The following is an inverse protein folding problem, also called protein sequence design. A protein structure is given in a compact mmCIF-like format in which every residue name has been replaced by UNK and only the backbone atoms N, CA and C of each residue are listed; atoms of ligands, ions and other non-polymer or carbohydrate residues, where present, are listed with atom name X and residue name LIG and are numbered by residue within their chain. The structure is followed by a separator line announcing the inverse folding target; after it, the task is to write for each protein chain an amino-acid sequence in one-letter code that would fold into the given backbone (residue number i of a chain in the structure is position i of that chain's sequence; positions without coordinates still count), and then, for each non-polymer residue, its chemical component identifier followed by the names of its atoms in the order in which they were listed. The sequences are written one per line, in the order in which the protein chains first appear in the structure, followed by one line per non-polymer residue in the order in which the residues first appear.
data_IF_901772478746
#
_entry.id   IF_901772478746
#
_cell.length_a   1.000
_cell.length_b   1.000
_cell.length_c   1.000
_cell.angle_alpha   90.00
_cell.angle_beta   90.00
_cell.angle_gamma   90.00
#
_symmetry.space_group_name_H-M   'P 1'
#
loop_
_entity.id
_entity.type
_entity.pdbx_description
1 polymer ?
#
# COMPACT_ATOMS: atom_id res chain seq x y z
N UNK A 1 45.63 -32.16 5.52
CA UNK A 1 44.90 -32.74 5.81
C UNK A 1 44.75 -31.79 7.52
N UNK A 2 44.17 -31.08 7.85
CA UNK A 2 43.29 -31.33 8.90
C UNK A 2 43.85 -31.32 10.33
N UNK A 3 43.60 -30.58 11.10
CA UNK A 3 42.11 -29.89 11.85
C UNK A 3 42.65 -29.20 13.19
N UNK A 4 42.08 -28.26 13.49
CA UNK A 4 41.89 -27.91 14.99
C UNK A 4 43.07 -27.12 16.08
N UNK A 5 42.45 -25.63 15.80
CA UNK A 5 43.18 -24.76 17.07
C UNK A 5 41.93 -24.30 17.52
N UNK A 6 41.46 -24.73 18.86
CA UNK A 6 39.93 -24.11 19.62
C UNK A 6 40.48 -23.65 20.34
N UNK A 7 39.98 -22.32 20.58
CA UNK A 7 39.86 -21.54 21.52
C UNK A 7 41.26 -20.54 22.58
N UNK A 8 41.08 -19.13 22.24
CA UNK A 8 41.11 -18.34 23.44
C UNK A 8 40.57 -16.99 22.92
N UNK A 9 39.57 -16.74 23.60
CA UNK A 9 39.09 -15.48 24.59
C UNK A 9 39.28 -13.81 23.69
N UNK A 10 38.54 -13.39 24.43
CA UNK A 10 37.94 -11.68 24.49
C UNK A 10 37.05 -11.08 23.85
N UNK A 11 36.29 -10.63 25.08
CA UNK A 11 35.68 -10.28 25.12
C UNK A 11 36.28 -8.62 25.05
N UNK A 12 35.45 -7.39 24.04
CA UNK A 12 35.48 -5.57 24.79
C UNK A 12 35.44 -4.65 23.29
N UNK A 13 34.38 -4.02 23.16
CA UNK A 13 34.58 -2.49 22.38
C UNK A 13 33.63 -2.58 21.20
N UNK A 14 32.61 -1.93 21.93
CA UNK A 14 31.49 -1.78 20.93
C UNK A 14 31.47 -0.64 20.18
N UNK A 15 31.46 -1.60 18.71
CA UNK A 15 30.76 -0.24 17.75
C UNK A 15 29.02 -1.14 17.52
N UNK A 16 28.17 -1.15 18.12
CA UNK A 16 26.95 -0.89 17.60
C UNK A 16 27.04 -0.13 16.05
N UNK A 17 27.10 -0.95 14.90
CA UNK A 17 27.41 -0.44 13.59
C UNK A 17 25.49 -0.40 13.26
N UNK A 18 25.24 0.77 13.55
CA UNK A 18 23.58 1.15 13.43
C UNK A 18 23.22 0.90 11.49
N UNK A 19 23.47 -0.34 11.50
CA UNK A 19 22.82 -1.08 9.81
C UNK A 19 21.69 -0.14 9.67
N UNK A 20 21.84 0.57 8.82
CA UNK A 20 21.24 1.40 8.16
C UNK A 20 19.95 0.29 7.32
N UNK A 21 19.28 0.17 8.45
CA UNK A 21 17.96 -0.36 7.70
C UNK A 21 16.15 0.68 7.27
N UNK A 22 16.85 1.86 7.16
CA UNK A 22 16.27 3.25 6.79
C UNK A 22 15.53 2.96 5.76
N UNK A 23 16.27 2.20 4.40
CA UNK A 23 16.00 3.33 3.24
C UNK A 23 14.14 1.69 3.13
N UNK A 24 14.82 0.45 2.82
CA UNK A 24 14.42 -0.63 2.71
C UNK A 24 13.35 -1.39 3.39
N UNK A 25 13.28 -1.05 4.95
CA UNK A 25 12.18 -1.46 5.86
C UNK A 25 11.08 -0.66 5.63
N UNK A 26 10.70 0.69 5.36
CA UNK A 26 10.01 1.20 5.13
C UNK A 26 9.12 1.21 3.82
N UNK A 27 9.77 0.70 2.69
CA UNK A 27 8.92 0.71 1.49
C UNK A 27 8.11 -0.71 1.70
N UNK A 28 8.34 -1.73 2.38
CA UNK A 28 7.66 -2.88 2.87
C UNK A 28 6.34 -2.05 4.30
N UNK A 29 6.48 -1.63 4.65
CA UNK A 29 5.50 -0.89 5.55
C UNK A 29 4.59 0.44 4.95
N UNK A 30 4.41 0.15 3.77
CA UNK A 30 3.42 1.18 3.11
C UNK A 30 3.04 0.08 2.23
N UNK A 31 2.25 -1.24 3.09
CA UNK A 31 1.38 -2.26 2.37
C UNK A 31 -0.06 -1.28 1.70
N UNK A 32 -0.16 -1.89 0.17
CA UNK A 32 -1.37 -1.74 -0.39
C UNK A 32 -2.13 -1.40 0.38
N UNK A 33 -2.80 -1.89 1.28
CA UNK A 33 -3.78 -1.90 2.02
C UNK A 33 -4.06 -0.61 2.91
N UNK A 34 -5.54 -0.83 2.92
CA UNK A 34 -5.78 0.91 3.55
C UNK A 34 -7.16 0.51 4.45
N UNK A 35 -7.46 1.10 5.36
CA UNK A 35 -8.55 1.25 6.31
C UNK A 35 -9.09 2.38 5.74
N UNK A 36 -10.65 2.62 5.63
CA UNK A 36 -11.38 3.77 5.35
C UNK A 36 -12.15 3.84 6.03
N UNK A 37 -13.02 4.42 6.98
CA UNK A 37 -13.99 5.04 7.58
C UNK A 37 -14.93 5.07 6.64
N UNK A 38 -16.17 4.67 6.60
CA UNK A 38 -17.65 4.86 6.25
C UNK A 38 -18.59 6.15 6.58
N UNK A 39 -18.15 7.60 6.57
CA UNK A 39 -19.04 8.77 7.23
C UNK A 39 -19.18 9.14 5.76
N UNK A 40 -20.25 10.44 6.11
CA UNK A 40 -21.06 11.21 5.23
C UNK A 40 -20.07 12.03 4.02
N UNK A 41 -18.92 11.41 4.03
CA UNK A 41 -17.68 12.66 3.00
C UNK A 41 -17.31 11.60 2.22
N UNK A 42 -17.21 10.39 3.00
CA UNK A 42 -16.20 9.12 2.14
C UNK A 42 -17.18 8.11 1.20
N UNK A 43 -18.59 8.19 1.88
CA UNK A 43 -19.72 7.04 1.71
C UNK A 43 -20.18 7.72 0.16
N UNK A 44 -20.40 7.00 -0.50
CA UNK A 44 -21.51 6.67 -1.67
C UNK A 44 -22.36 5.94 -1.94
N UNK A 45 -23.10 5.44 -3.04
CA UNK A 45 -24.02 4.50 -3.14
C UNK A 45 -23.52 3.98 -4.69
N UNK A 46 -22.89 2.26 -4.56
CA UNK A 46 -23.38 1.52 -6.02
C UNK A 46 -24.52 0.32 -5.86
N UNK A 47 -25.23 0.74 -6.63
CA UNK A 47 -25.89 -0.47 -6.88
C UNK A 47 -27.15 -0.65 -5.82
N UNK A 48 -27.29 0.74 -5.38
CA UNK A 48 -27.97 0.88 -3.72
C UNK A 48 -27.08 0.07 -2.82
N UNK A 49 -25.63 -0.54 -2.80
CA UNK A 49 -25.27 -0.89 -1.49
C UNK A 49 -24.29 0.47 -1.46
N UNK A 50 -23.68 0.50 0.26
CA UNK A 50 -22.49 1.43 0.80
C UNK A 50 -21.34 1.12 0.15
N UNK A 51 -20.96 1.95 -0.17
CA UNK A 51 -19.56 2.05 -1.45
C UNK A 51 -18.69 3.29 -0.60
N UNK A 52 -17.31 3.05 -0.63
CA UNK A 52 -16.16 4.00 -0.71
C UNK A 52 -16.59 4.81 -1.74
N UNK A 53 -16.22 5.98 -2.16
CA UNK A 53 -16.32 6.92 -2.86
C UNK A 53 -14.99 6.88 -4.10
N UNK A 54 -15.07 7.36 -5.35
CA UNK A 54 -14.06 6.83 -5.91
C UNK A 54 -13.01 7.78 -5.70
N UNK A 55 -13.13 9.31 -5.34
CA UNK A 55 -12.13 10.15 -5.43
C UNK A 55 -11.38 9.71 -3.61
N UNK A 56 -11.93 9.08 -2.97
CA UNK A 56 -10.97 8.28 -2.01
C UNK A 56 -10.19 7.60 -1.92
N UNK A 57 -10.36 6.66 -3.02
CA UNK A 57 -9.91 5.83 -3.32
C UNK A 57 -8.82 6.05 -4.51
N UNK A 58 -8.82 6.88 -5.26
CA UNK A 58 -8.17 7.26 -5.79
C UNK A 58 -6.51 7.81 -5.58
N UNK A 59 -7.16 8.99 -4.87
CA UNK A 59 -6.31 9.95 -3.60
C UNK A 59 -5.11 9.29 -2.82
N UNK A 60 -5.92 7.90 -2.01
CA UNK A 60 -5.35 7.59 -1.41
C UNK A 60 -4.62 6.12 -2.04
N UNK A 61 -4.87 5.64 -3.27
CA UNK A 61 -4.30 4.78 -4.09
C UNK A 61 -2.91 5.36 -4.70
N UNK A 62 -3.17 6.65 -5.15
CA UNK A 62 -1.73 7.23 -5.79
C UNK A 62 -1.00 7.75 -4.62
N UNK A 63 -1.43 8.34 -3.60
CA UNK A 63 -0.81 8.51 -2.14
C UNK A 63 0.23 7.43 -1.95
N UNK A 64 -0.22 6.13 -2.20
CA UNK A 64 0.60 5.04 -1.91
C UNK A 64 1.42 4.34 -2.68
N UNK A 65 1.20 5.01 -4.06
CA UNK A 65 2.12 4.82 -5.18
C UNK A 65 3.32 5.76 -4.98
N UNK A 66 2.96 6.65 -4.42
CA UNK A 66 3.77 7.81 -4.08
C UNK A 66 4.59 8.35 -2.82
N UNK A 67 4.68 7.03 -2.29
CA UNK A 67 5.20 7.60 -0.72
C UNK A 67 5.93 8.56 -0.26
N UNK A 68 7.24 8.67 -1.14
CA UNK A 68 8.02 9.56 -0.92
C UNK A 68 8.17 10.09 -2.93
N UNK A 69 8.26 11.82 -2.33
CA UNK A 69 8.74 12.37 -3.56
C UNK A 69 9.70 12.03 -4.32
N UNK A 70 10.71 11.08 -4.14
CA UNK A 70 11.78 10.41 -4.80
C UNK A 70 11.79 8.47 -4.55
N UNK A 71 11.00 8.13 -3.85
CA UNK A 71 10.40 6.52 -3.55
C UNK A 71 9.76 6.36 -3.95
N UNK A 72 8.89 5.22 -4.82
CA UNK A 72 7.70 4.62 -5.51
C UNK A 72 7.80 4.74 -6.79
N UNK A 73 6.60 3.94 -7.06
CA UNK A 73 6.36 3.80 -8.78
C UNK A 73 5.39 5.09 -9.02
N UNK A 74 6.26 6.18 -9.75
CA UNK A 74 5.61 6.99 -9.78
C UNK A 74 3.87 7.08 -11.04
N UNK A 75 3.10 6.85 -10.56
CA UNK A 75 1.67 6.57 -10.66
C UNK A 75 1.12 8.35 -10.36
N UNK A 76 0.31 8.29 -11.31
CA UNK A 76 -0.32 10.05 -11.49
C UNK A 76 -1.59 9.71 -12.38
N UNK A 77 -2.61 10.95 -11.38
CA UNK A 77 -4.03 10.85 -12.08
C UNK A 77 -4.51 9.31 -12.09
N UNK A 78 -4.46 8.54 -10.81
CA UNK A 78 -5.75 7.86 -10.73
C UNK A 78 -6.54 7.68 -10.66
N UNK A 79 -7.59 7.32 -11.04
CA UNK A 79 -8.95 7.37 -11.60
C UNK A 79 -9.98 5.88 -11.65
N UNK A 80 -10.90 6.39 -11.08
CA UNK A 80 -11.77 4.86 -10.55
C UNK A 80 -13.13 4.65 -11.15
N UNK A 81 -13.59 4.42 -12.09
CA UNK A 81 -15.05 4.19 -12.59
C UNK A 81 -15.99 4.01 -11.93
N UNK A 82 -16.18 3.88 -10.63
CA UNK A 82 -17.12 3.79 -9.67
C UNK A 82 -16.79 4.17 -7.99
N UNK A 83 -17.22 3.99 -7.12
CA UNK A 83 -17.18 4.04 -5.82
C UNK A 83 -16.58 2.48 -5.51
N UNK A 84 -15.95 2.06 -4.88
CA UNK A 84 -15.68 0.75 -4.21
C UNK A 84 -16.68 0.32 -3.08
N UNK A 85 -17.52 -0.79 -3.74
CA UNK A 85 -18.47 -1.22 -2.78
C UNK A 85 -18.40 -1.84 -1.71
N UNK A 86 -18.62 -1.68 -0.26
CA UNK A 86 -18.41 -1.86 0.50
C UNK A 86 -18.50 -3.48 1.09
N UNK A 87 -18.40 -4.21 -0.32
CA UNK A 87 -18.18 -5.84 0.20
C UNK A 87 -17.46 -6.26 0.10
N UNK A 88 -16.87 -7.04 0.99
CA UNK A 88 -15.33 -8.36 0.52
C UNK A 88 -15.86 -9.02 -0.71
N UNK A 89 -14.16 -9.07 -0.90
CA UNK A 89 -14.16 -9.71 -2.17
C UNK A 89 -14.40 -9.33 -3.32
N UNK A 90 -15.21 -7.65 -2.93
CA UNK A 90 -15.74 -6.60 -4.46
C UNK A 90 -13.83 -6.32 -5.07
N UNK A 91 -14.31 -6.21 -6.19
CA UNK A 91 -13.36 -6.09 -7.22
C UNK A 91 -13.06 -4.69 -8.23
N UNK A 92 -12.66 -3.89 -8.13
CA UNK A 92 -12.53 -2.76 -9.14
C UNK A 92 -11.02 -2.25 -9.76
N UNK A 93 -11.03 -2.21 -10.99
CA UNK A 93 -9.64 -1.39 -11.80
C UNK A 93 -9.96 0.04 -12.20
N UNK A 94 -9.21 0.75 -11.47
CA UNK A 94 -8.98 1.97 -11.59
C UNK A 94 -7.69 2.25 -12.59
N UNK A 95 -7.38 3.04 -13.09
CA UNK A 95 -6.03 3.47 -14.08
C UNK A 95 -5.89 4.61 -13.80
N UNK A 96 -4.22 4.57 -13.80
CA UNK A 96 -3.30 5.68 -13.51
C UNK A 96 -2.60 5.46 -14.53
N UNK A 97 -1.73 6.74 -14.55
CA UNK A 97 -0.19 6.86 -15.33
C UNK A 97 1.31 7.08 -15.02
N UNK A 98 1.83 5.86 -15.39
CA UNK A 98 3.17 5.98 -15.41
C UNK A 98 3.87 7.66 -15.75
N UNK A 99 5.03 7.10 -15.36
CA UNK A 99 6.21 8.47 -15.54
C UNK A 99 6.36 8.98 -16.99
N UNK A 100 5.94 7.97 -17.64
CA UNK A 100 6.15 7.71 -19.65
C UNK A 100 4.23 8.02 -19.98
N UNK A 101 3.72 8.56 -18.88
CA UNK A 101 2.90 8.55 -19.34
C UNK A 101 1.72 7.72 -19.57
N UNK A 102 2.39 6.24 -19.72
CA UNK A 102 1.54 5.10 -20.31
C UNK A 102 0.17 4.79 -19.09
N UNK A 103 -0.84 4.04 -19.65
CA UNK A 103 -2.04 3.92 -18.90
C UNK A 103 -1.31 2.20 -17.93
N UNK A 104 -1.53 2.34 -16.62
CA UNK A 104 -1.66 1.16 -15.62
C UNK A 104 -2.81 1.02 -15.37
N UNK A 105 -3.30 -0.30 -15.18
CA UNK A 105 -4.59 -1.17 -14.81
C UNK A 105 -4.30 -1.21 -13.09
N UNK A 106 -4.97 -0.91 -12.16
CA UNK A 106 -4.93 -0.47 -10.60
C UNK A 106 -5.69 -1.52 -10.45
N UNK A 107 -6.05 -2.85 -10.12
CA UNK A 107 -6.56 -3.62 -9.54
C UNK A 107 -6.90 -3.50 -7.85
N UNK A 108 -8.33 -2.84 -7.66
CA UNK A 108 -8.33 -2.22 -6.52
C UNK A 108 -9.49 -3.63 -5.66
N UNK A 109 -8.83 -4.41 -4.33
CA UNK A 109 -9.95 -5.17 -3.81
C UNK A 109 -10.52 -5.29 -2.15
N UNK A 110 -11.33 -5.50 -2.34
CA UNK A 110 -11.97 -5.05 -0.84
C UNK A 110 -11.63 -6.66 0.05
N UNK A 111 -11.32 -6.57 0.92
CA UNK A 111 -10.39 -7.19 1.95
C UNK A 111 -11.88 -7.77 3.13
N UNK A 112 -11.61 -6.69 3.41
CA UNK A 112 -13.42 -6.48 4.90
C UNK A 112 -14.19 -5.41 4.60
N UNK A 113 -14.99 -5.93 4.99
CA UNK A 113 -16.36 -4.46 4.93
C UNK A 113 -16.87 -4.75 6.22
N UNK A 114 -17.59 -3.45 6.68
CA UNK A 114 -18.31 -3.76 8.10
C UNK A 114 -19.22 -2.37 7.98
N UNK A 115 -20.18 -1.93 8.44
CA UNK A 115 -21.16 -0.84 8.67
C UNK A 115 -20.45 0.81 8.82
N UNK A 116 -19.53 0.31 9.10
CA UNK A 116 -18.46 1.73 9.36
C UNK A 116 -17.03 2.21 8.87
N UNK A 117 -16.31 0.72 8.17
CA UNK A 117 -15.45 0.81 7.73
C UNK A 117 -15.34 0.09 6.47
N UNK A 118 -14.60 -0.01 5.48
CA UNK A 118 -13.73 -1.12 4.85
C UNK A 118 -12.36 -1.14 4.76
N UNK A 119 -11.94 -2.24 4.34
CA UNK A 119 -10.88 -2.93 4.46
C UNK A 119 -9.92 -3.05 3.17
N UNK A 120 -9.18 -2.30 2.60
CA UNK A 120 -9.20 -2.71 1.17
C UNK A 120 -7.73 -2.87 0.82
N UNK A 121 -7.25 -2.93 -0.44
CA UNK A 121 -6.24 -3.37 -1.18
C UNK A 121 -5.74 -3.02 -2.54
N UNK A 122 -5.01 -2.26 -3.19
CA UNK A 122 -4.47 -2.52 -4.82
C UNK A 122 -2.88 -3.66 -5.16
N UNK A 123 -3.13 -4.46 -6.29
CA UNK A 123 -2.19 -4.90 -6.83
C UNK A 123 -1.20 -4.35 -6.99
N UNK A 124 0.15 -4.09 -7.20
CA UNK A 124 1.51 -3.82 -7.72
C UNK A 124 2.39 -5.03 -8.68
#
# INVERSE_FOLDING_TARGET
MKQRSGFIVGAVGGAIAVVAVGGVGTYLLSGTESNTMLNGYSTVRVDGQKALSANIVEGRTEAKYNPLPWVGEKITGVTCPTGLKAVAGTTLTCTGKDEDGKAVDIRVTVVRASDRSVTWKFER
#
